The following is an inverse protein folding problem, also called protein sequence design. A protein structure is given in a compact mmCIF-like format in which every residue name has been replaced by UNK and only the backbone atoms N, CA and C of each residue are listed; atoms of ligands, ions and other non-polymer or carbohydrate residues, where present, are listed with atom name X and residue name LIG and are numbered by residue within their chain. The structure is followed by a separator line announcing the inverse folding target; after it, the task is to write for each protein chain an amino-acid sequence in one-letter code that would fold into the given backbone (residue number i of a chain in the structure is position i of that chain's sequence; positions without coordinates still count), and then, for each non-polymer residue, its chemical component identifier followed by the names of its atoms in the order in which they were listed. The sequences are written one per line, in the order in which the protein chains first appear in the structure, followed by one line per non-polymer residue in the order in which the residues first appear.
data_IF_939845197883
#
_entry.id   IF_939845197883
#
_cell.length_a   1.000
_cell.length_b   1.000
_cell.length_c   1.000
_cell.angle_alpha   90.00
_cell.angle_beta   90.00
_cell.angle_gamma   90.00
#
_symmetry.space_group_name_H-M   'P 1'
#
loop_
_entity.id
_entity.type
_entity.pdbx_description
1 polymer ?
#
# COMPACT_ATOMS: atom_id res chain seq x y z
N UNK A 1 -8.73 3.68 15.44
CA UNK A 1 -8.87 4.47 14.70
C UNK A 1 -10.33 4.83 15.02
N UNK A 2 -10.16 6.48 15.60
CA UNK A 2 -11.42 7.00 15.83
C UNK A 2 -12.01 7.99 14.62
N UNK A 3 -13.02 9.07 14.68
CA UNK A 3 -13.32 9.82 13.84
C UNK A 3 -12.25 10.81 13.32
N UNK A 4 -11.25 11.68 13.96
CA UNK A 4 -10.39 12.23 13.94
C UNK A 4 -9.06 12.00 13.07
N UNK A 5 -8.46 10.83 13.96
CA UNK A 5 -7.71 9.97 13.20
C UNK A 5 -8.50 9.28 11.89
N UNK A 6 -9.01 8.87 11.54
CA UNK A 6 -10.00 8.96 10.55
C UNK A 6 -9.95 9.76 9.30
N UNK A 7 -10.36 11.49 9.31
CA UNK A 7 -10.26 12.43 8.62
C UNK A 7 -8.89 12.36 8.19
N UNK A 8 -7.50 12.37 9.00
CA UNK A 8 -6.42 12.56 9.32
C UNK A 8 -6.30 11.95 8.00
N UNK A 9 -6.33 10.21 8.33
CA UNK A 9 -5.16 9.32 7.56
C UNK A 9 -6.18 9.36 5.97
N UNK A 10 -7.58 9.84 5.87
CA UNK A 10 -8.05 9.96 4.99
C UNK A 10 -7.62 11.00 3.87
N UNK A 11 -6.96 11.56 4.29
CA UNK A 11 -6.66 12.99 3.61
C UNK A 11 -5.48 12.19 3.30
N UNK A 12 -4.19 11.93 3.96
CA UNK A 12 -3.27 11.11 3.50
C UNK A 12 -3.44 10.02 2.20
N UNK A 13 -4.43 9.36 2.09
CA UNK A 13 -4.71 8.30 1.36
C UNK A 13 -4.90 9.24 0.00
N UNK A 14 -5.95 10.20 0.32
CA UNK A 14 -6.16 11.16 -0.96
C UNK A 14 -5.18 11.83 -1.78
N UNK A 15 -4.24 12.58 -0.63
CA UNK A 15 -2.87 12.86 -1.10
C UNK A 15 -2.07 12.13 -2.17
N UNK A 16 -1.73 10.68 -1.35
CA UNK A 16 -1.25 9.75 -1.73
C UNK A 16 -1.78 8.70 -3.29
N UNK A 17 -3.46 8.73 -3.42
CA UNK A 17 -3.87 8.55 -4.49
C UNK A 17 -3.30 9.92 -5.72
N UNK A 18 -3.39 10.89 -5.84
CA UNK A 18 -3.41 11.96 -6.16
C UNK A 18 -2.30 12.27 -6.57
N UNK A 19 -1.01 11.58 -6.50
CA UNK A 19 0.34 11.33 -6.38
C UNK A 19 0.54 10.39 -7.45
N UNK A 20 -0.02 8.94 -7.08
CA UNK A 20 -0.18 7.88 -8.10
C UNK A 20 -0.28 8.54 -9.47
N UNK A 21 -1.31 8.66 -9.33
CA UNK A 21 -2.51 9.24 -10.83
C UNK A 21 -1.82 10.38 -11.06
N UNK A 22 -0.85 11.35 -10.91
CA UNK A 22 -0.35 12.16 -11.33
C UNK A 22 1.37 11.53 -12.32
N UNK A 23 1.49 10.80 -11.02
CA UNK A 23 3.22 10.36 -11.69
C UNK A 23 3.27 8.57 -11.93
N UNK A 24 1.71 8.27 -12.35
CA UNK A 24 1.69 6.83 -13.09
C UNK A 24 2.66 6.48 -14.27
N UNK A 25 2.91 7.66 -15.23
CA UNK A 25 3.79 7.32 -16.26
C UNK A 25 5.29 6.95 -16.14
N UNK A 26 5.47 7.37 -14.52
CA UNK A 26 6.93 7.12 -14.01
C UNK A 26 7.21 5.57 -14.14
N UNK A 27 5.66 4.50 -13.56
CA UNK A 27 5.78 3.21 -13.22
C UNK A 27 5.49 2.70 -14.25
N UNK A 28 6.42 1.37 -14.14
CA UNK A 28 6.23 0.71 -15.00
C UNK A 28 4.72 -0.30 -15.24
N UNK A 29 4.40 0.07 -16.25
CA UNK A 29 3.23 -0.96 -17.04
C UNK A 29 2.89 -1.91 -16.16
N UNK A 30 3.42 -2.73 -16.91
CA UNK A 30 3.52 -4.73 -16.45
C UNK A 30 4.62 -4.19 -14.94
N UNK A 31 4.26 -5.47 -14.56
CA UNK A 31 5.30 -5.99 -13.06
C UNK A 31 6.28 -6.57 -13.59
N UNK A 32 7.41 -6.37 -12.70
CA UNK A 32 8.74 -7.76 -12.73
C UNK A 32 8.72 -8.34 -11.63
N UNK A 33 7.33 -9.44 -11.64
CA UNK A 33 7.37 -10.21 -10.34
C UNK A 33 7.26 -11.65 -11.04
N UNK A 34 7.22 -12.38 -9.94
CA UNK A 34 7.10 -14.04 -10.34
C UNK A 34 6.05 -14.53 -9.44
N UNK A 35 5.39 -15.06 -9.87
CA UNK A 35 3.91 -15.92 -9.39
C UNK A 35 4.60 -16.21 -7.86
N UNK A 36 3.66 -15.76 -7.10
CA UNK A 36 3.97 -16.11 -5.30
C UNK A 36 4.91 -15.05 -4.72
N UNK A 37 5.72 -14.02 -5.55
CA UNK A 37 6.32 -13.14 -5.01
C UNK A 37 5.91 -12.37 -3.35
N UNK A 38 4.73 -12.01 -3.28
CA UNK A 38 3.62 -11.58 -2.12
C UNK A 38 4.26 -12.16 -0.68
N UNK A 39 4.00 -13.67 -0.86
CA UNK A 39 4.23 -14.48 0.16
C UNK A 39 5.05 -14.48 0.89
N UNK A 40 6.44 -14.52 0.96
CA UNK A 40 7.33 -13.89 1.54
C UNK A 40 7.65 -12.58 2.09
N UNK A 41 6.79 -12.21 1.87
CA UNK A 41 6.62 -10.42 2.13
C UNK A 41 5.64 -10.04 3.06
N UNK A 42 4.50 -10.62 3.51
CA UNK A 42 3.56 -10.72 4.66
C UNK A 42 3.72 -11.79 5.42
N UNK A 43 3.37 -11.46 7.01
CA UNK A 43 3.26 -12.79 7.86
C UNK A 43 2.47 -13.82 7.77
N UNK A 44 2.63 -15.62 7.73
CA UNK A 44 1.84 -16.07 7.21
C UNK A 44 0.45 -16.18 7.79
N UNK A 45 0.43 -16.00 9.05
CA UNK A 45 -0.71 -15.84 9.85
C UNK A 45 -1.27 -14.37 9.57
N UNK A 46 -2.68 -13.96 10.68
CA UNK A 46 -3.45 -12.73 10.96
C UNK A 46 -3.01 -11.88 11.98
N UNK A 47 -2.61 -10.65 12.15
CA UNK A 47 -1.91 -10.05 13.66
C UNK A 47 -3.10 -11.00 14.68
N UNK A 48 -2.77 -10.91 16.05
CA UNK A 48 -3.50 -10.82 17.10
C UNK A 48 -3.98 -9.15 17.32
N UNK A 49 -3.27 -8.66 17.14
CA UNK A 49 -3.93 -7.34 17.64
C UNK A 49 -3.57 -6.41 16.46
N UNK A 50 -4.52 -5.28 16.33
CA UNK A 50 -4.38 -4.31 15.22
C UNK A 50 -2.65 -3.36 15.17
N UNK A 51 -2.61 -3.55 14.25
CA UNK A 51 -1.12 -2.75 13.63
C UNK A 51 -1.44 -1.31 13.36
N UNK A 52 0.03 -0.81 13.24
CA UNK A 52 -0.45 0.90 13.17
C UNK A 52 -0.50 1.21 12.01
N UNK A 53 -1.62 2.52 11.43
CA UNK A 53 -1.43 3.15 10.22
C UNK A 53 -0.39 2.81 9.57
N UNK A 54 0.80 4.02 9.56
CA UNK A 54 1.73 3.92 8.86
C UNK A 54 2.43 2.56 8.83
N UNK A 55 2.23 1.58 9.39
CA UNK A 55 2.66 0.09 8.94
C UNK A 55 2.09 -0.11 7.76
N UNK A 56 0.37 0.00 8.17
CA UNK A 56 -0.44 -0.51 6.92
C UNK A 56 -0.19 0.77 5.73
N UNK A 57 -0.49 1.28 5.91
CA UNK A 57 0.33 2.13 4.78
C UNK A 57 1.34 1.97 4.35
N UNK A 58 2.38 1.94 4.37
CA UNK A 58 4.07 1.64 4.09
C UNK A 58 3.88 0.26 3.39
N UNK A 59 3.22 -0.66 3.49
CA UNK A 59 2.76 -2.33 2.98
C UNK A 59 2.28 -1.68 1.52
N UNK A 60 1.39 -0.43 1.36
CA UNK A 60 0.71 -0.42 0.06
C UNK A 60 2.02 -0.37 -1.23
N UNK A 61 2.98 0.69 -0.68
CA UNK A 61 4.36 0.99 -1.61
C UNK A 61 5.59 -0.40 -1.60
N UNK A 62 5.40 -0.97 -0.06
CA UNK A 62 6.49 -2.14 -0.43
C UNK A 62 6.08 -3.35 -0.80
N UNK A 63 4.34 -3.84 -0.69
CA UNK A 63 4.05 -5.07 -0.82
C UNK A 63 3.23 -5.54 -2.18
N UNK A 64 2.41 -3.81 -2.27
CA UNK A 64 1.33 -4.21 -3.04
C UNK A 64 1.72 -3.41 -4.78
N UNK A 65 2.37 -2.18 -4.64
CA UNK A 65 2.45 -1.62 -5.70
C UNK A 65 3.71 -2.62 -6.92
N UNK A 66 4.58 -3.27 -5.93
CA UNK A 66 5.98 -3.89 -7.44
C UNK A 66 4.54 -4.92 -7.94
N UNK A 67 3.80 -5.50 -7.92
CA UNK A 67 2.76 -6.20 -8.45
C UNK A 67 1.60 -6.17 -9.50
N UNK A 68 1.05 -4.38 -9.42
CA UNK A 68 0.56 -3.64 -9.44
C UNK A 68 0.67 -3.64 -11.20
N UNK A 69 -0.26 -4.11 -11.93
CA UNK A 69 -0.44 -3.28 -13.72
C UNK A 69 -1.31 -1.83 -13.93
N UNK A 70 -0.67 -0.84 -13.94
CA UNK A 70 -0.59 0.36 -13.85
C UNK A 70 -1.85 0.68 -14.84
#
# INVERSE_FOLDING_TARGET
MDADEFRQRGKEIIDFIADYLTNIRTRRVFPNVKPGYMRPMIDDEAPRQGESWDKIFNDIERVIMPGITH
#
